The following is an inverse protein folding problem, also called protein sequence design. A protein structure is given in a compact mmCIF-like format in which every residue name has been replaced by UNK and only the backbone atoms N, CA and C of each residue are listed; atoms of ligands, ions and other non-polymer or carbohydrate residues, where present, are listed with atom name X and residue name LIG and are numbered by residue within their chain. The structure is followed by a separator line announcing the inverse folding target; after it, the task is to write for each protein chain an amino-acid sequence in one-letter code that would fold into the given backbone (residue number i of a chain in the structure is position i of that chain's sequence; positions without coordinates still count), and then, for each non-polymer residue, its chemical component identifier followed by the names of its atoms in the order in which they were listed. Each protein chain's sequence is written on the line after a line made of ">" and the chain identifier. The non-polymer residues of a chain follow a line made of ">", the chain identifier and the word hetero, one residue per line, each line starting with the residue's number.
data_IF_738278178699
#
_entry.id   IF_738278178699
#
_cell.length_a   1.000
_cell.length_b   1.000
_cell.length_c   1.000
_cell.angle_alpha   90.00
_cell.angle_beta   90.00
_cell.angle_gamma   90.00
#
_symmetry.space_group_name_H-M   'P 1'
#
loop_
_entity.id
_entity.type
_entity.pdbx_description
1 polymer ?
#
# COMPACT_ATOMS: atom_id res chain seq x y z
N UNK A 1 -20.52 -2.97 -10.71
CA UNK A 1 -19.26 -2.36 -9.89
C UNK A 1 -18.10 -1.70 -11.21
N UNK A 2 -17.39 -0.52 -10.50
CA UNK A 2 -16.48 -0.36 -11.42
C UNK A 2 -14.82 -0.82 -10.95
N UNK A 3 -14.60 -1.62 -11.69
CA UNK A 3 -13.41 -2.25 -11.56
C UNK A 3 -12.18 -1.36 -11.32
N UNK A 4 -11.72 -0.56 -11.90
CA UNK A 4 -11.01 0.52 -11.38
C UNK A 4 -11.36 1.51 -10.09
N UNK A 5 -12.42 1.52 -9.65
CA UNK A 5 -12.97 1.90 -8.24
C UNK A 5 -12.96 0.66 -7.24
N UNK A 6 -12.62 -0.01 -7.37
CA UNK A 6 -12.61 -1.42 -6.65
C UNK A 6 -10.58 -1.61 -6.34
N UNK A 7 -10.36 -1.21 -7.53
CA UNK A 7 -8.87 -1.73 -7.40
C UNK A 7 -7.88 -0.30 -6.54
N UNK A 8 -8.96 0.70 -6.85
CA UNK A 8 -8.62 2.01 -5.85
C UNK A 8 -8.97 1.94 -4.54
N UNK A 9 -9.85 0.88 -4.01
CA UNK A 9 -10.50 1.09 -2.44
C UNK A 9 -9.77 -0.43 -1.74
N UNK A 10 -9.25 -0.69 -2.79
CA UNK A 10 -8.65 -1.98 -2.43
C UNK A 10 -6.84 -1.62 -1.93
N UNK A 11 -6.15 -0.79 -2.44
CA UNK A 11 -4.92 -0.31 -2.67
C UNK A 11 -5.08 0.52 -1.45
N UNK A 12 -6.06 1.21 -1.12
CA UNK A 12 -5.94 2.26 -0.60
C UNK A 12 -5.77 1.21 1.31
N UNK A 13 -6.85 0.31 1.46
CA UNK A 13 -6.82 -0.63 2.64
C UNK A 13 -5.74 -1.27 2.37
N UNK A 14 -5.06 -1.88 1.29
CA UNK A 14 -3.69 -2.37 1.77
C UNK A 14 -2.87 -1.96 1.94
N UNK A 15 -2.65 -0.40 1.73
CA UNK A 15 -1.46 0.44 2.36
C UNK A 15 -1.79 0.71 3.92
N UNK A 16 -3.49 0.85 4.23
CA UNK A 16 -3.48 1.30 5.66
C UNK A 16 -2.78 0.13 6.43
N UNK A 17 -2.97 -1.04 6.04
CA UNK A 17 -2.89 -2.00 6.75
C UNK A 17 -1.39 -2.39 6.64
N UNK A 18 -1.09 -2.35 5.75
CA UNK A 18 0.81 -2.86 5.57
C UNK A 18 1.18 -1.02 6.85
N UNK A 19 0.30 -0.21 6.88
CA UNK A 19 1.45 0.88 8.13
C UNK A 19 1.20 0.19 9.26
N UNK A 20 -0.44 -0.01 9.77
CA UNK A 20 -0.59 -0.70 10.55
C UNK A 20 -0.19 -1.67 11.18
N UNK A 21 0.69 -2.70 10.33
CA UNK A 21 0.65 -4.17 10.76
C UNK A 21 2.50 -3.22 10.67
N UNK A 22 3.20 -2.92 10.29
CA UNK A 22 3.98 -2.24 10.32
C UNK A 22 4.47 -1.51 11.99
N UNK A 23 3.66 -1.03 12.37
CA UNK A 23 3.69 0.06 13.48
C UNK A 23 3.38 -1.35 14.63
N UNK A 24 2.78 -1.74 14.54
CA UNK A 24 2.43 -3.24 15.49
C UNK A 24 4.08 -3.83 15.78
N UNK A 25 4.33 -4.49 14.89
CA UNK A 25 5.19 -5.12 14.64
C UNK A 25 6.74 -4.61 15.17
N UNK A 26 7.35 -3.04 14.48
CA UNK A 26 8.48 -3.01 14.56
C UNK A 26 8.30 -1.75 15.91
N UNK A 27 7.36 -1.44 15.67
CA UNK A 27 6.97 0.36 16.93
C UNK A 27 7.75 1.25 16.02
N UNK A 28 7.97 0.85 15.12
CA UNK A 28 8.37 2.28 13.99
C UNK A 28 6.97 2.87 13.50
N UNK A 29 7.24 4.18 13.02
CA UNK A 29 6.82 5.00 12.61
C UNK A 29 6.35 4.54 10.87
N UNK A 30 5.21 5.38 9.94
CA UNK A 30 5.27 4.95 9.02
C UNK A 30 6.44 5.80 8.25
N UNK A 31 7.17 6.96 8.74
CA UNK A 31 8.34 7.58 8.27
C UNK A 31 9.40 6.70 7.89
N UNK A 32 9.55 6.04 9.14
CA UNK A 32 10.33 4.45 8.94
C UNK A 32 10.02 3.79 8.17
N UNK A 33 8.73 3.89 7.81
CA UNK A 33 8.45 2.25 6.86
C UNK A 33 9.03 2.75 5.55
N UNK A 34 8.66 4.12 5.44
CA UNK A 34 9.50 4.56 3.89
C UNK A 34 10.98 4.71 4.01
N UNK A 35 11.63 5.21 4.71
CA UNK A 35 13.17 5.48 4.93
C UNK A 35 13.65 3.79 4.62
N UNK A 36 12.95 2.69 5.24
CA UNK A 36 13.57 1.53 5.59
C UNK A 36 13.48 0.58 4.26
N UNK A 37 12.10 0.94 4.18
CA UNK A 37 11.62 0.50 2.59
C UNK A 37 11.92 0.79 1.06
N UNK A 38 12.55 2.00 1.17
CA UNK A 38 12.89 2.46 0.01
C UNK A 38 12.26 3.11 -1.14
N UNK A 39 10.53 2.75 -0.83
CA UNK A 39 9.77 2.56 -1.64
C UNK A 39 9.19 3.89 -1.64
N UNK A 40 9.00 4.46 -0.67
CA UNK A 40 8.14 6.03 -0.75
C UNK A 40 9.35 7.14 -0.35
N UNK A 41 9.15 8.31 -1.22
CA UNK A 41 10.52 8.92 -0.94
C UNK A 41 9.84 10.30 -0.04
N UNK A 42 10.54 10.30 1.26
CA UNK A 42 10.63 11.22 2.38
C UNK A 42 11.15 12.30 2.41
N UNK A 43 10.84 13.59 2.20
CA UNK A 43 11.05 14.90 2.25
C UNK A 43 11.36 15.23 3.71
N UNK A 44 12.53 15.52 3.45
CA UNK A 44 12.96 16.55 4.65
C UNK A 44 12.58 18.43 4.08
N UNK A 45 12.06 18.95 5.14
CA UNK A 45 11.94 20.57 5.25
C UNK A 45 11.67 20.80 6.36
N UNK A 46 12.76 21.94 6.24
CA UNK A 46 13.33 23.12 8.18
C UNK A 46 12.64 22.32 9.37
N UNK A 47 12.87 21.06 10.09
CA UNK A 47 12.21 20.46 10.88
C UNK A 47 11.10 19.51 11.01
N UNK A 48 10.82 18.55 9.51
CA UNK A 48 9.55 18.07 9.88
C UNK A 48 9.56 16.95 8.54
N UNK A 49 9.76 15.61 9.00
CA UNK A 49 9.87 14.59 7.48
C UNK A 49 8.39 14.34 7.53
N UNK A 50 8.21 14.31 6.02
CA UNK A 50 6.95 13.77 5.52
C UNK A 50 7.01 13.02 4.31
N UNK A 51 5.96 11.97 4.47
CA UNK A 51 6.42 10.89 3.35
C UNK A 51 4.74 11.55 2.29
N UNK A 52 5.23 12.39 1.52
CA UNK A 52 4.12 12.92 0.40
C UNK A 52 3.64 12.46 0.02
N UNK A 53 4.14 11.04 -1.06
CA UNK A 53 3.25 10.43 -1.58
C UNK A 53 2.22 9.08 -0.89
N UNK A 54 3.16 8.09 0.39
CA UNK A 54 2.48 7.53 1.08
C UNK A 54 1.20 8.29 1.55
N UNK A 55 1.13 9.19 1.99
CA UNK A 55 -0.17 10.20 2.82
C UNK A 55 -1.06 10.32 1.62
N UNK A 56 -0.99 10.50 0.49
CA UNK A 56 -1.14 10.47 -0.69
C UNK A 56 -2.33 9.00 -0.61
N UNK A 57 -1.80 8.29 -0.66
CA UNK A 57 -2.30 6.20 -0.91
C UNK A 57 -2.66 6.29 0.76
N UNK A 58 -2.49 6.95 1.44
CA UNK A 58 -3.88 6.78 2.55
C UNK A 58 -5.04 6.69 2.55
N UNK A 59 -5.65 7.80 1.64
CA UNK A 59 -7.13 8.06 1.45
C UNK A 59 -7.50 8.63 0.14
N UNK A 60 -8.51 7.60 -0.22
CA UNK A 60 -9.22 7.57 -1.45
C UNK A 60 -9.13 8.59 -2.68
N UNK A 61 -9.44 9.97 -1.75
CA UNK A 61 -9.87 11.24 -2.51
C UNK A 61 -8.40 11.86 -2.85
N UNK A 62 -7.13 11.53 -1.77
CA UNK A 62 -6.19 12.18 -2.53
C UNK A 62 -5.06 10.90 -3.13
N UNK A 63 -5.59 9.87 -3.98
CA UNK A 63 -5.18 8.91 -4.64
C UNK A 63 -4.88 9.46 -5.76
N UNK A 64 -3.74 9.54 -6.27
CA UNK A 64 -3.27 9.69 -7.90
C UNK A 64 -4.64 9.80 -8.82
N UNK A 65 -4.77 10.01 -9.79
CA UNK A 65 -5.50 9.20 -10.88
C UNK A 65 -4.58 8.02 -11.64
N UNK A 66 -3.81 7.89 -11.92
CA UNK A 66 -2.62 6.81 -11.91
C UNK A 66 -1.89 6.04 -10.56
N UNK A 67 -2.23 5.69 -10.12
CA UNK A 67 -1.92 5.25 -9.11
C UNK A 67 -0.66 4.13 -9.35
N UNK A 68 0.16 3.72 -8.79
CA UNK A 68 1.39 3.04 -8.50
C UNK A 68 1.24 1.84 -8.23
N UNK A 69 0.60 1.11 -8.22
CA UNK A 69 -0.30 -0.40 -7.53
C UNK A 69 1.18 -1.43 -6.97
N UNK A 70 2.32 -1.25 -7.83
CA UNK A 70 3.64 -2.20 -7.69
C UNK A 70 3.83 -1.60 -6.36
N UNK A 71 3.74 -0.25 -6.09
CA UNK A 71 4.35 0.75 -4.78
C UNK A 71 4.29 0.12 -3.60
N UNK A 72 2.86 -0.38 -3.48
CA UNK A 72 1.80 -0.77 -2.40
C UNK A 72 1.99 -2.10 -2.11
N UNK A 73 2.29 -2.93 -3.88
CA UNK A 73 2.18 -4.15 -3.40
C UNK A 73 3.92 -4.83 -2.97
N UNK A 74 4.68 -3.50 -3.21
CA UNK A 74 5.96 -3.86 -2.70
C UNK A 74 6.05 -3.65 -0.86
N UNK A 75 5.37 -2.56 -0.92
CA UNK A 75 5.27 -2.20 0.44
C UNK A 75 4.50 -3.57 1.45
N UNK A 76 3.24 -3.82 1.10
CA UNK A 76 2.48 -5.12 1.85
C UNK A 76 3.72 -6.11 1.87
N UNK A 77 4.49 -6.43 0.92
CA UNK A 77 5.19 -7.91 1.11
C UNK A 77 6.54 -7.58 1.90
N UNK A 78 6.89 -6.21 1.79
CA UNK A 78 8.24 -5.42 2.81
C UNK A 78 7.25 -6.19 3.96
N UNK A 79 6.55 -5.38 4.50
CA UNK A 79 5.89 -5.05 5.88
C UNK A 79 5.36 -6.71 6.52
N UNK A 80 5.17 -7.55 5.30
CA UNK A 80 5.02 -9.04 5.99
C UNK A 80 6.02 -9.97 5.92
N UNK A 81 7.44 -9.67 5.23
CA UNK A 81 8.28 -10.17 5.67
C UNK A 81 9.21 -9.64 6.69
N UNK A 82 9.28 -8.75 7.01
CA UNK A 82 10.36 -7.96 8.37
C UNK A 82 9.30 -7.83 9.67
N UNK A 83 8.33 -8.61 9.50
CA UNK A 83 6.95 -8.83 10.45
C UNK A 83 7.09 -10.03 10.69
N UNK A 84 7.17 -11.00 11.54
CA UNK A 84 7.24 -12.28 12.07
C UNK A 84 5.92 -12.34 13.20
N UNK A 85 5.18 -10.94 13.68
CA UNK A 85 4.21 -11.21 14.47
C UNK A 85 2.99 -11.79 14.06
N UNK A 86 2.11 -12.87 14.27
CA UNK A 86 0.73 -13.37 13.92
C UNK A 86 -0.61 -12.46 14.39
N UNK A 87 -0.54 -11.59 13.88
CA UNK A 87 -1.60 -10.56 14.19
C UNK A 87 -2.65 -10.86 13.26
N UNK A 88 -4.57 -10.43 13.96
CA UNK A 88 -5.27 -10.24 12.83
C UNK A 88 -5.17 -9.32 11.66
N UNK A 89 -3.69 -8.34 12.42
CA UNK A 89 -3.47 -7.12 10.97
C UNK A 89 -3.25 -7.89 10.11
N UNK A 90 -2.31 -8.34 10.19
CA UNK A 90 -1.44 -9.79 9.42
C UNK A 90 -2.26 -10.60 8.61
N UNK A 91 -3.24 -11.20 9.28
CA UNK A 91 -4.46 -11.61 8.40
C UNK A 91 -5.02 -10.50 7.31
N UNK A 92 -5.18 -9.98 8.06
CA UNK A 92 -6.28 -8.69 7.00
C UNK A 92 -5.61 -8.25 6.24
N UNK A 93 -4.11 -7.79 6.38
CA UNK A 93 -3.68 -7.66 5.28
C UNK A 93 -2.92 -8.36 4.09
N UNK A 94 -2.84 -9.71 3.77
CA UNK A 94 -2.81 -11.07 3.64
C UNK A 94 -3.85 -11.15 2.60
N UNK A 95 -5.25 -10.82 3.21
CA UNK A 95 -6.28 -10.86 2.50
C UNK A 95 -6.80 -9.80 1.30
N UNK A 96 -6.48 -8.43 2.40
CA UNK A 96 -6.22 -7.33 1.42
C UNK A 96 -5.54 -7.38 -0.07
N UNK A 97 -4.13 -7.94 -0.03
CA UNK A 97 -3.52 -8.13 -0.37
C UNK A 97 -3.30 -9.30 -1.81
N UNK A 98 -4.16 -9.89 -1.23
CA UNK A 98 -4.84 -11.14 -2.32
C UNK A 98 -5.76 -10.90 -3.23
N UNK A 99 -6.80 -9.91 -2.48
CA UNK A 99 -7.60 -8.87 -3.47
C UNK A 99 -6.89 -8.15 -4.32
N UNK A 100 -6.53 -7.21 -3.85
CA UNK A 100 -5.17 -6.22 -4.85
C UNK A 100 -5.03 -7.23 -6.01
N UNK A 101 -4.30 -7.82 -5.76
CA UNK A 101 -3.76 -9.19 -6.67
C UNK A 101 -4.03 -9.52 -8.17
N UNK A 102 -5.49 -10.02 -7.65
CA UNK A 102 -6.65 -10.45 -8.51
C UNK A 102 -7.42 -9.48 -8.94
N UNK A 103 -7.66 -8.31 -8.45
CA UNK A 103 -8.00 -7.29 -9.41
C UNK A 103 -7.09 -6.29 -10.17
N UNK A 104 -6.08 -6.40 -9.91
CA UNK A 104 -4.93 -6.16 -11.05
C UNK A 104 -4.73 -7.14 -12.05
N UNK A 105 -5.11 -8.01 -11.98
CA UNK A 105 -4.91 -8.86 -12.48
C UNK A 105 -5.91 -8.92 -13.74
N UNK A 106 -7.10 -8.62 -13.13
CA UNK A 106 -8.41 -8.99 -14.35
C UNK A 106 -8.56 -7.49 -15.13
N UNK A 107 -7.90 -6.23 -14.18
CA UNK A 107 -7.97 -5.00 -14.96
C UNK A 107 -6.45 -5.12 -16.74
N UNK A 108 -5.48 -6.24 -15.79
CA UNK A 108 -4.84 -6.10 -16.89
C UNK A 108 -4.99 -7.27 -17.98
N UNK A 109 -6.38 -7.97 -18.23
CA UNK A 109 -6.94 -8.95 -18.96
C UNK A 109 -7.89 -8.10 -19.46
N UNK A 110 -8.45 -7.21 -19.12
CA UNK A 110 -9.31 -6.25 -19.66
C UNK A 110 -8.81 -5.32 -20.66
N UNK A 111 -7.59 -4.84 -20.48
CA UNK A 111 -6.36 -4.32 -21.09
C UNK A 111 -6.47 -4.95 -22.53
N UNK A 112 -6.02 -6.06 -22.37
CA UNK A 112 -5.12 -6.90 -23.41
C UNK A 112 -6.12 -6.97 -24.37
N UNK A 113 -7.81 -7.70 -23.86
CA UNK A 113 -8.49 -8.33 -24.41
C UNK A 113 -9.25 -7.26 -25.69
N UNK A 114 -9.06 -5.63 -25.14
CA UNK A 114 -9.72 -4.50 -26.14
C UNK A 114 -8.95 -4.11 -26.83
N UNK A 115 -7.51 -4.68 -27.72
CA UNK A 115 -6.82 -4.55 -28.75
C UNK A 115 -6.88 -5.27 -29.77
#
# INVERSE_FOLDING_TARGET
>A
MDLNQMLRESLVRTLLYSVQYWQQCSFKSKLELAEESGIWSIHHDRGSQACRTLDRYLNLRTLPSRPRTEDVLRTAHFVLHSGELKSPLRKQLESELKELLELQKELSLKISGQS
#
